data_IF_492495086367
#
_entry.id   IF_492495086367
#
_cell.length_a   1.000
_cell.length_b   1.000
_cell.length_c   1.000
_cell.angle_alpha   90.00
_cell.angle_beta   90.00
_cell.angle_gamma   90.00
#
_symmetry.space_group_name_H-M   'P 1'
#
loop_
_entity.id
_entity.type
_entity.pdbx_description
1 polymer ?
#
# COMPACT_ATOMS: atom_id res chain seq x y z
N UNK A 1 13.93 -0.25 16.57
CA UNK A 1 14.17 -1.67 16.17
C UNK A 1 12.67 -2.45 16.66
N UNK A 2 11.68 -1.41 17.16
CA UNK A 2 10.40 -2.39 17.53
C UNK A 2 9.34 -2.15 15.64
N UNK A 3 9.73 -1.79 14.65
CA UNK A 3 9.00 -1.69 13.59
C UNK A 3 9.00 -2.74 12.83
N UNK A 4 9.77 -3.56 12.89
CA UNK A 4 9.95 -4.76 11.73
C UNK A 4 9.44 -6.29 12.52
N UNK A 5 8.92 -5.80 13.80
CA UNK A 5 7.66 -6.98 14.14
C UNK A 5 6.82 -7.32 13.55
N UNK A 6 6.21 -5.76 12.89
CA UNK A 6 4.83 -6.03 12.26
C UNK A 6 5.12 -6.67 10.67
N UNK A 7 5.98 -6.53 10.40
CA UNK A 7 6.79 -6.97 8.77
C UNK A 7 6.74 -8.30 9.44
N UNK A 8 7.75 -9.04 10.07
CA UNK A 8 7.63 -10.50 10.47
C UNK A 8 6.74 -11.14 11.09
N UNK A 9 5.31 -10.55 11.83
CA UNK A 9 4.40 -11.16 11.97
C UNK A 9 3.42 -11.30 10.70
N UNK A 10 3.27 -10.10 9.78
CA UNK A 10 2.15 -10.32 8.34
C UNK A 10 2.92 -11.47 7.50
N UNK A 11 4.35 -11.72 7.55
CA UNK A 11 5.00 -12.85 6.89
C UNK A 11 4.52 -14.28 7.43
N UNK A 12 4.55 -14.32 8.79
CA UNK A 12 4.52 -15.00 9.93
C UNK A 12 2.76 -15.90 9.69
N UNK A 13 1.80 -14.60 9.39
CA UNK A 13 0.79 -15.41 9.27
C UNK A 13 0.36 -15.87 7.66
N UNK A 14 0.88 -15.05 6.81
CA UNK A 14 0.88 -15.62 5.73
C UNK A 14 1.19 -17.29 5.40
N UNK A 15 2.61 -17.75 6.05
CA UNK A 15 3.19 -18.85 6.07
C UNK A 15 2.59 -19.50 7.25
N UNK A 16 1.91 -19.81 8.02
CA UNK A 16 1.18 -19.97 8.72
C UNK A 16 -0.29 -20.80 8.36
N UNK A 17 -0.55 -19.31 8.58
CA UNK A 17 -2.72 -19.16 8.37
C UNK A 17 -2.89 -19.15 6.55
N UNK A 18 -1.87 -19.38 5.81
CA UNK A 18 -1.89 -19.01 4.58
C UNK A 18 -3.23 -17.80 4.60
N UNK A 19 -2.82 -16.72 5.58
CA UNK A 19 -3.54 -15.36 4.99
C UNK A 19 -3.15 -14.85 3.84
N UNK A 20 -3.71 -14.14 2.59
CA UNK A 20 -3.30 -13.59 1.06
C UNK A 20 -3.81 -12.27 1.37
N UNK A 21 -3.00 -11.03 0.51
CA UNK A 21 -4.11 -9.87 0.32
C UNK A 21 -4.48 -10.55 -0.88
N UNK A 22 -5.37 -9.78 -1.36
CA UNK A 22 -6.57 -9.80 -2.51
C UNK A 22 -6.56 -8.71 -2.73
N UNK A 23 -6.95 -8.49 -4.62
CA UNK A 23 -7.76 -6.93 -4.49
C UNK A 23 -8.11 -5.50 -3.82
N UNK A 24 -9.29 -6.33 -3.42
CA UNK A 24 -10.27 -5.79 -2.36
C UNK A 24 -9.30 -4.89 -0.90
N UNK A 25 -8.29 -6.09 -0.56
CA UNK A 25 -7.63 -5.37 0.12
C UNK A 25 -6.98 -3.84 -0.08
N UNK A 26 -6.41 -3.98 -1.39
CA UNK A 26 -6.02 -2.49 -1.66
C UNK A 26 -6.97 -1.35 -1.72
N UNK A 27 -8.46 -1.82 -1.95
CA UNK A 27 -9.14 -0.39 -1.54
C UNK A 27 -9.94 -0.46 -0.12
N UNK A 28 -9.66 -1.38 0.47
CA UNK A 28 -9.59 -1.37 2.03
C UNK A 28 -8.91 -0.88 3.08
N UNK A 29 -7.53 -0.65 2.55
CA UNK A 29 -5.99 -0.42 3.09
C UNK A 29 -6.25 1.37 2.71
N UNK A 30 -6.66 1.64 1.94
CA UNK A 30 -7.03 3.39 1.00
C UNK A 30 -7.80 3.77 1.82
N UNK A 31 -9.15 3.35 1.73
CA UNK A 31 -10.12 3.89 2.76
C UNK A 31 -9.91 3.99 4.23
N UNK A 32 -9.22 3.43 4.66
CA UNK A 32 -9.01 3.83 6.33
C UNK A 32 -7.59 4.45 6.11
N UNK A 33 -6.25 4.43 5.37
CA UNK A 33 -5.52 5.56 4.90
C UNK A 33 -5.87 6.49 4.72
N UNK A 34 -7.45 6.84 4.57
CA UNK A 34 -7.90 8.18 3.54
C UNK A 34 -8.70 8.88 5.34
N UNK A 35 -9.26 7.48 5.97
CA UNK A 35 -9.85 8.00 7.30
C UNK A 35 -8.82 8.61 8.49
N UNK A 36 -7.76 7.80 8.42
CA UNK A 36 -6.76 8.64 9.21
C UNK A 36 -6.29 9.68 8.55
N UNK A 37 -6.37 9.79 7.83
CA UNK A 37 -5.60 10.97 6.93
C UNK A 37 -6.50 12.89 7.77
N UNK A 38 -7.64 12.36 7.45
CA UNK A 38 -8.71 13.18 8.39
C UNK A 38 -8.61 13.61 9.10
N UNK A 39 -8.61 12.15 10.37
CA UNK A 39 -8.12 12.31 11.74
C UNK A 39 -7.16 13.05 11.85
N UNK A 40 -5.94 12.91 11.33
CA UNK A 40 -4.67 13.54 11.78
C UNK A 40 -4.50 14.71 11.37
N UNK A 41 -5.47 15.26 9.90
CA UNK A 41 -4.68 16.18 9.50
C UNK A 41 -5.69 17.16 10.25
N UNK A 42 -7.03 16.98 10.82
CA UNK A 42 -8.08 17.95 11.81
C UNK A 42 -6.86 18.35 13.45
N UNK A 43 -6.45 17.05 13.82
CA UNK A 43 -5.06 16.97 14.91
C UNK A 43 -4.43 17.71 14.86
N UNK A 44 -3.81 17.71 13.36
CA UNK A 44 -2.31 18.56 12.77
C UNK A 44 -2.58 20.15 12.81
N UNK A 45 -3.73 20.58 11.94
CA UNK A 45 -4.08 22.05 12.17
C UNK A 45 -4.91 22.31 13.94
N UNK A 46 -5.31 21.70 14.84
CA UNK A 46 -5.50 22.12 15.91
C UNK A 46 -4.21 22.31 17.27
N UNK A 47 -3.48 21.40 16.72
CA UNK A 47 -2.04 21.33 17.80
C UNK A 47 -1.19 21.65 17.11
N UNK A 48 -0.98 21.83 15.77
CA UNK A 48 0.41 22.34 15.06
C UNK A 48 1.96 21.20 15.72
N UNK A 49 0.91 19.93 15.96
CA UNK A 49 1.97 18.47 15.59
C UNK A 49 1.82 18.24 13.77
N UNK A 50 2.60 17.11 13.63
CA UNK A 50 3.20 17.09 12.06
C UNK A 50 2.74 15.48 12.25
N UNK A 51 1.97 14.73 12.53
CA UNK A 51 1.41 13.49 11.99
C UNK A 51 1.84 13.22 10.81
N UNK A 52 2.62 12.24 10.05
CA UNK A 52 2.53 11.92 8.79
C UNK A 52 3.26 12.82 8.08
N UNK A 53 3.59 14.52 8.48
CA UNK A 53 4.22 14.93 7.67
C UNK A 53 3.04 16.03 7.08
N UNK A 54 1.71 16.11 7.28
CA UNK A 54 0.93 16.76 6.64
C UNK A 54 0.87 18.38 6.78
N UNK A 55 2.13 19.29 7.44
CA UNK A 55 1.74 20.34 7.65
C UNK A 55 3.01 20.88 7.14
N UNK A 56 4.53 20.37 7.62
CA UNK A 56 5.27 20.11 6.77
C UNK A 56 6.67 19.34 6.23
N UNK A 57 7.41 19.08 5.39
CA UNK A 57 7.98 18.02 5.03
C UNK A 57 9.08 17.58 6.36
N UNK A 58 9.91 16.53 6.00
CA UNK A 58 10.49 16.15 7.30
C UNK A 58 11.81 17.04 6.58
N UNK A 59 12.56 17.48 7.84
CA UNK A 59 14.00 17.91 7.40
C UNK A 59 14.80 16.51 7.25
N UNK A 60 15.02 15.79 7.71
CA UNK A 60 15.62 14.51 7.04
C UNK A 60 15.20 13.56 5.24
N UNK A 61 16.46 13.79 4.39
CA UNK A 61 16.55 13.26 3.23
C UNK A 61 15.73 12.19 3.18
N UNK A 62 14.36 11.94 2.06
CA UNK A 62 13.55 11.13 1.99
C UNK A 62 12.71 10.78 0.76
N UNK A 63 11.73 10.24 0.39
CA UNK A 63 11.53 10.18 -0.73
C UNK A 63 10.19 11.72 -0.97
N UNK A 64 9.69 11.81 0.01
CA UNK A 64 8.97 13.02 0.09
C UNK A 64 10.16 14.54 -0.07
N UNK A 65 10.79 14.83 0.04
CA UNK A 65 12.18 15.49 -0.50
C UNK A 65 12.13 16.05 -2.02
N UNK A 66 11.56 15.13 -2.78
CA UNK A 66 11.39 15.17 -3.98
C UNK A 66 9.69 15.80 -4.51
N UNK A 67 9.05 15.65 -3.52
CA UNK A 67 7.76 16.09 -3.60
C UNK A 67 7.56 17.81 -3.99
N UNK A 68 6.56 17.97 -4.17
CA UNK A 68 6.19 19.47 -4.90
C UNK A 68 6.04 20.22 -3.18
N UNK A 69 6.92 21.54 -3.06
CA UNK A 69 6.56 22.36 -2.56
C UNK A 69 5.41 23.10 -1.92
N UNK A 70 4.51 23.16 -2.39
CA UNK A 70 3.03 23.38 -2.54
C UNK A 70 1.95 22.75 -1.41
N UNK A 71 1.99 22.75 -0.83
CA UNK A 71 1.34 21.95 0.03
C UNK A 71 0.19 20.88 -0.28
N UNK A 72 -0.90 22.12 -0.68
CA UNK A 72 -2.20 20.94 -1.40
C UNK A 72 -1.72 20.24 -2.51
N UNK A 73 -0.44 20.23 -3.08
CA UNK A 73 0.05 19.50 -4.34
C UNK A 73 0.91 18.47 -3.30
N UNK A 74 1.79 18.49 -3.17
CA UNK A 74 2.38 17.84 -2.28
C UNK A 74 1.41 16.70 -1.14
N UNK A 75 0.55 17.30 -0.63
CA UNK A 75 -0.78 16.46 -0.14
C UNK A 75 -0.97 15.13 -1.29
N UNK A 76 -1.83 15.54 -2.26
CA UNK A 76 -2.05 15.21 -3.34
C UNK A 76 -1.14 14.19 -4.27
N UNK A 77 0.34 14.75 -3.80
CA UNK A 77 1.35 13.42 -4.55
C UNK A 77 1.81 12.81 -3.43
N UNK A 78 1.41 12.65 -2.00
CA UNK A 78 2.11 11.76 -1.25
C UNK A 78 0.80 10.77 -1.49
N UNK A 79 -0.59 11.04 -1.56
CA UNK A 79 -1.68 9.67 -2.00
C UNK A 79 -1.08 9.20 -3.13
N UNK A 80 -0.88 9.61 -4.13
CA UNK A 80 -0.15 8.92 -5.21
C UNK A 80 0.72 7.92 -4.87
N UNK A 81 1.99 8.44 -3.93
CA UNK A 81 3.21 7.72 -3.07
C UNK A 81 2.43 6.64 -2.88
N UNK A 82 1.59 6.86 -1.64
CA UNK A 82 1.16 5.31 -0.98
C UNK A 82 -0.12 4.44 -2.17
N UNK A 83 -0.64 4.99 -3.14
CA UNK A 83 -0.96 4.13 -4.10
C UNK A 83 0.39 3.23 -4.52
N UNK A 84 1.08 3.66 -5.24
CA UNK A 84 2.67 3.05 -5.76
C UNK A 84 3.03 2.29 -4.52
N UNK A 85 3.00 2.36 -3.50
CA UNK A 85 3.97 1.43 -2.73
C UNK A 85 2.65 0.50 -2.65
N UNK A 86 0.81 0.58 -2.28
CA UNK A 86 -0.02 -0.47 -2.63
C UNK A 86 0.22 -1.47 -3.57
N UNK A 87 0.33 -1.09 -4.63
CA UNK A 87 0.14 -1.74 -6.03
C UNK A 87 1.48 -2.68 -6.17
N UNK A 88 2.63 -1.82 -5.38
CA UNK A 88 4.06 -2.70 -5.29
C UNK A 88 3.86 -3.69 -4.84
N UNK A 89 3.58 -3.14 -3.46
CA UNK A 89 3.11 -4.59 -2.35
C UNK A 89 2.68 -5.83 -2.47
N UNK A 90 1.44 -5.32 -3.40
CA UNK A 90 0.53 -6.76 -4.32
C UNK A 90 0.87 -7.11 -5.12
N UNK A 91 1.67 -6.65 -6.10
CA UNK A 91 2.04 -6.90 -7.95
C UNK A 91 2.42 -8.30 -7.36
N UNK A 92 3.70 -9.11 -6.65
CA UNK A 92 4.22 -10.60 -6.48
C UNK A 92 2.49 -11.22 -6.41
N UNK A 93 2.06 -11.33 -6.11
CA UNK A 93 0.39 -11.77 -5.82
C UNK A 93 -0.63 -12.25 -6.79
N UNK A 94 -0.67 -10.68 -7.47
CA UNK A 94 -1.29 -10.28 -8.79
C UNK A 94 -0.55 -11.14 -9.87
N UNK A 95 0.77 -11.35 -10.19
CA UNK A 95 1.67 -11.90 -10.71
C UNK A 95 1.35 -13.32 -10.90
N UNK A 96 1.32 -14.01 -9.68
CA UNK A 96 1.37 -15.40 -9.35
C UNK A 96 -0.32 -16.07 -9.84
N UNK A 97 -0.96 -15.22 -9.17
CA UNK A 97 -2.59 -15.39 -9.50
C UNK A 97 -2.79 -15.23 -11.12
N UNK A 98 -2.47 -14.61 -12.12
CA UNK A 98 -2.10 -14.22 -13.03
C UNK A 98 -1.45 -15.62 -14.22
N UNK A 99 -0.82 -16.02 -13.55
CA UNK A 99 0.34 -17.07 -13.85
C UNK A 99 -0.27 -18.18 -14.21
N UNK A 100 -0.89 -18.54 -12.71
CA UNK A 100 -1.38 -19.43 -12.33
C UNK A 100 -2.85 -20.12 -13.42
N UNK A 101 -3.92 -18.86 -13.29
CA UNK A 101 -5.23 -18.69 -14.46
C UNK A 101 -4.47 -18.94 -15.47
N UNK A 102 -3.37 -18.98 -16.47
CA UNK A 102 -2.96 -19.04 -17.94
C UNK A 102 -2.43 -20.59 -18.04
N UNK A 103 -2.00 -20.89 -17.19
CA UNK A 103 -1.68 -22.60 -17.21
C UNK A 103 -2.60 -23.44 -17.18
N UNK A 104 -3.64 -23.12 -16.53
CA UNK A 104 -5.09 -23.64 -16.31
C UNK A 104 -6.02 -23.66 -17.67
N UNK A 105 -6.25 -22.16 -18.06
CA UNK A 105 -6.77 -22.11 -19.24
C UNK A 105 -5.89 -23.10 -20.40
N UNK A 106 -4.34 -22.90 -20.38
CA UNK A 106 -3.93 -23.92 -21.78
C UNK A 106 -4.01 -25.41 -21.71
N UNK A 107 -4.11 -25.89 -20.16
CA UNK A 107 -4.40 -27.57 -19.96
C UNK A 107 -5.68 -27.70 -20.61
N UNK A 108 -6.75 -27.04 -20.12
CA UNK A 108 -7.79 -27.58 -20.85
C UNK A 108 -8.19 -27.50 -22.13
N UNK A 109 -7.75 -25.95 -23.22
CA UNK A 109 -7.17 -26.13 -23.81
C UNK A 109 -6.95 -27.59 -24.96
N UNK A 110 -6.12 -27.98 -24.06
CA UNK A 110 -5.34 -29.47 -24.96
C UNK A 110 -5.85 -30.44 -24.35
N UNK A 111 -6.26 -31.01 -23.67
CA UNK A 111 -7.91 -31.78 -23.20
C UNK A 111 -9.03 -31.76 -24.45
N UNK A 112 -9.59 -30.70 -24.71
CA UNK A 112 -10.72 -30.53 -25.67
C UNK A 112 -10.46 -30.49 -27.12
N UNK A 113 -8.81 -30.49 -27.30
CA UNK A 113 -8.15 -30.96 -28.71
C UNK A 113 -7.86 -32.62 -29.13
N UNK A 114 -8.09 -33.03 -28.14
CA UNK A 114 -7.56 -35.03 -28.33
C UNK A 114 -9.30 -34.99 -28.22
#
# INVERSE_FOLDING_TARGET
>A
TSHCGIIIGVIFLMLTRRYRPYPMSIVRVWLWSEFYFVVTFIADELTGFNYGFLLHKPEAFSILSFLSDSRPLYLLQMHGVALVFFLGLYAPFAIYDLWKGKSLKNAGKQEAAL
#
